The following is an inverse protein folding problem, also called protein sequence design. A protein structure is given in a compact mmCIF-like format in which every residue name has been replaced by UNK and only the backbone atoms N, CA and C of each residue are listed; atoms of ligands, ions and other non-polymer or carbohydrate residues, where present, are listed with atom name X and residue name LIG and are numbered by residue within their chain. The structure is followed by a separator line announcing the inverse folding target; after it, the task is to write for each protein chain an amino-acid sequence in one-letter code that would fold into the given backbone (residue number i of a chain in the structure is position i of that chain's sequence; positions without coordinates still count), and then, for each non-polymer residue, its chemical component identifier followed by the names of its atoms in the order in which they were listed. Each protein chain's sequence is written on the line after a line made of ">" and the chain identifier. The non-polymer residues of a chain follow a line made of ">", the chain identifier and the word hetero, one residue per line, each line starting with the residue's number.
data_IF_598656642448
#
_entry.id   IF_598656642448
#
_cell.length_a   1.000
_cell.length_b   1.000
_cell.length_c   1.000
_cell.angle_alpha   90.00
_cell.angle_beta   90.00
_cell.angle_gamma   90.00
#
_symmetry.space_group_name_H-M   'P 1'
#
loop_
_entity.id
_entity.type
_entity.pdbx_description
1 polymer ?
#
# COMPACT_ATOMS: atom_id res chain seq x y z
N UNK A 1 16.86 -54.58 -16.38
CA UNK A 1 17.27 -52.88 -17.32
C UNK A 1 16.13 -52.25 -17.56
N UNK A 2 15.65 -51.74 -17.41
CA UNK A 2 15.20 -50.33 -17.88
C UNK A 2 15.39 -49.21 -17.15
N UNK A 3 16.12 -48.50 -17.71
CA UNK A 3 16.16 -47.04 -17.26
C UNK A 3 14.90 -46.16 -17.43
N UNK A 4 14.79 -45.65 -16.17
CA UNK A 4 13.89 -44.68 -15.79
C UNK A 4 14.50 -43.10 -16.17
N UNK A 5 14.22 -42.62 -17.35
CA UNK A 5 14.26 -41.21 -17.91
C UNK A 5 13.41 -40.32 -16.87
N UNK A 6 14.18 -39.40 -15.26
CA UNK A 6 13.84 -38.61 -15.43
C UNK A 6 13.65 -37.24 -16.41
N UNK A 7 12.68 -37.10 -16.86
CA UNK A 7 12.38 -36.05 -17.29
C UNK A 7 12.36 -34.76 -16.47
N UNK A 8 13.24 -33.94 -16.27
CA UNK A 8 13.06 -33.16 -15.49
C UNK A 8 12.59 -31.92 -16.40
N UNK A 9 11.40 -31.52 -16.29
CA UNK A 9 11.27 -30.58 -16.97
C UNK A 9 11.60 -29.40 -16.16
N UNK A 10 12.49 -28.65 -17.12
CA UNK A 10 13.15 -27.38 -17.02
C UNK A 10 12.19 -26.64 -16.35
N UNK A 11 12.25 -25.60 -15.27
CA UNK A 11 11.58 -24.41 -15.02
C UNK A 11 12.67 -23.51 -15.95
N UNK A 12 11.79 -23.15 -16.76
CA UNK A 12 12.20 -22.09 -17.75
C UNK A 12 12.26 -21.25 -17.00
N UNK A 13 13.20 -20.43 -16.21
CA UNK A 13 13.52 -19.27 -16.10
C UNK A 13 14.02 -18.59 -16.95
N UNK A 14 12.70 -17.66 -17.08
CA UNK A 14 11.98 -16.39 -17.06
C UNK A 14 12.90 -14.99 -16.18
N UNK A 15 14.58 -15.14 -16.46
CA UNK A 15 14.97 -14.46 -16.07
C UNK A 15 14.06 -12.81 -17.00
N UNK A 16 13.33 -12.23 -16.90
CA UNK A 16 12.18 -11.32 -17.37
C UNK A 16 12.36 -10.35 -16.25
N UNK A 17 13.41 -9.16 -16.62
CA UNK A 17 12.92 -8.30 -15.92
C UNK A 17 11.61 -8.14 -14.61
N UNK A 18 12.16 -8.07 -13.34
CA UNK A 18 11.83 -7.61 -12.26
C UNK A 18 10.33 -6.87 -12.13
N UNK A 19 10.75 -5.63 -13.35
CA UNK A 19 9.87 -4.16 -13.94
C UNK A 19 8.49 -5.17 -14.15
N UNK A 20 8.35 -6.44 -14.90
CA UNK A 20 7.38 -6.58 -15.56
C UNK A 20 6.42 -7.56 -14.67
N UNK A 21 7.34 -8.20 -13.55
CA UNK A 21 6.06 -8.82 -12.11
C UNK A 21 5.55 -7.84 -11.28
N UNK A 22 6.26 -6.96 -11.32
CA UNK A 22 5.89 -5.47 -9.94
C UNK A 22 4.56 -5.07 -10.44
N UNK A 23 4.80 -4.64 -12.05
CA UNK A 23 3.64 -4.24 -12.58
C UNK A 23 3.15 -4.76 -12.65
N UNK A 24 2.57 -6.46 -12.72
CA UNK A 24 1.40 -6.87 -12.83
C UNK A 24 0.75 -7.00 -11.25
N UNK A 25 1.21 -7.24 -10.29
CA UNK A 25 0.68 -7.06 -8.96
C UNK A 25 -0.18 -5.59 -8.61
N UNK A 26 0.88 -4.42 -8.77
CA UNK A 26 0.71 -2.99 -8.99
C UNK A 26 -1.03 -3.15 -9.59
N UNK A 27 -1.13 -3.32 -10.74
CA UNK A 27 -2.14 -3.25 -11.99
C UNK A 27 -3.70 -3.92 -10.92
N UNK A 28 -3.01 -5.44 -10.45
CA UNK A 28 -4.23 -6.14 -9.91
C UNK A 28 -4.76 -5.69 -9.08
N UNK A 29 -3.45 -4.77 -7.89
CA UNK A 29 -4.07 -3.98 -7.12
C UNK A 29 -5.01 -3.03 -6.75
N UNK A 30 -4.36 -1.82 -8.41
CA UNK A 30 -5.25 -1.32 -9.06
C UNK A 30 -6.90 -1.37 -9.06
N UNK A 31 -6.65 -2.29 -10.13
CA UNK A 31 -8.06 -3.06 -10.66
C UNK A 31 -8.99 -3.73 -9.65
N UNK A 32 -8.50 -3.49 -8.51
CA UNK A 32 -9.07 -4.56 -7.42
C UNK A 32 -9.32 -6.13 -7.56
N UNK A 33 -8.19 -6.73 -8.57
CA UNK A 33 -8.86 -7.94 -9.21
C UNK A 33 -7.92 -8.74 -7.70
N UNK A 34 -8.66 -9.20 -6.59
CA UNK A 34 -8.30 -9.88 -5.63
C UNK A 34 -7.35 -11.10 -6.04
N UNK A 35 -8.26 -11.67 -7.08
CA UNK A 35 -8.26 -13.62 -7.38
C UNK A 35 -6.44 -13.34 -8.20
N UNK A 36 -6.14 -12.21 -8.91
CA UNK A 36 -4.92 -11.98 -9.48
C UNK A 36 -3.71 -11.35 -8.66
N UNK A 37 -4.20 -10.75 -7.85
CA UNK A 37 -3.09 -10.72 -6.46
C UNK A 37 -2.97 -12.04 -5.74
N UNK A 38 -3.72 -12.56 -5.15
CA UNK A 38 -3.68 -13.75 -4.19
C UNK A 38 -2.82 -14.90 -5.50
N UNK A 39 -3.00 -14.91 -6.48
CA UNK A 39 -2.10 -16.05 -7.35
C UNK A 39 -0.78 -15.35 -7.72
N UNK A 40 -0.43 -14.07 -7.80
CA UNK A 40 0.93 -13.47 -7.61
C UNK A 40 1.65 -13.66 -6.72
N UNK A 41 0.76 -13.51 -5.38
CA UNK A 41 1.79 -13.50 -4.18
C UNK A 41 1.57 -15.36 -3.43
N UNK A 42 0.52 -16.13 -4.22
CA UNK A 42 0.85 -17.90 -3.94
C UNK A 42 2.21 -17.77 -4.57
N UNK A 43 2.43 -17.42 -5.94
CA UNK A 43 3.77 -18.03 -6.53
C UNK A 43 5.02 -17.14 -5.99
N UNK A 44 5.22 -16.76 -4.71
CA UNK A 44 5.85 -15.78 -3.90
C UNK A 44 6.20 -14.73 -4.37
N UNK A 45 5.61 -13.95 -5.16
CA UNK A 45 5.51 -12.69 -4.91
C UNK A 45 5.53 -11.71 -4.13
N UNK A 46 6.63 -10.58 -4.46
CA UNK A 46 6.37 -9.69 -3.60
C UNK A 46 5.34 -8.60 -3.27
N UNK A 47 4.75 -8.54 -2.13
CA UNK A 47 3.85 -8.07 -1.48
C UNK A 47 3.80 -6.27 -1.69
N UNK A 48 5.61 -6.25 -1.33
CA UNK A 48 6.05 -4.79 -1.46
C UNK A 48 6.65 -4.06 -2.27
N UNK A 49 6.29 -5.44 -3.71
CA UNK A 49 7.32 -4.50 -5.24
C UNK A 49 7.05 -3.06 -5.43
N UNK A 50 8.25 -2.55 -5.59
CA UNK A 50 7.97 -0.66 -5.53
C UNK A 50 7.99 -0.50 -7.03
N UNK A 51 7.38 0.13 -7.56
CA UNK A 51 7.25 0.88 -8.81
C UNK A 51 8.89 1.99 -8.72
N UNK A 52 9.06 2.84 -9.98
CA UNK A 52 9.96 3.66 -10.10
C UNK A 52 9.92 4.84 -9.03
N UNK A 53 8.13 5.24 -9.12
CA UNK A 53 7.89 6.31 -7.70
C UNK A 53 8.23 5.63 -6.19
N UNK A 54 8.42 4.33 -5.87
CA UNK A 54 8.48 3.49 -4.82
C UNK A 54 7.11 3.47 -4.54
N UNK A 55 5.70 3.56 -5.24
CA UNK A 55 4.58 3.26 -4.37
C UNK A 55 4.67 1.63 -4.46
N UNK A 56 3.71 1.41 -3.47
CA UNK A 56 3.87 -0.57 -3.34
C UNK A 56 2.39 -0.66 -4.15
N UNK A 57 2.05 -1.87 -4.36
CA UNK A 57 0.76 -2.79 -4.62
C UNK A 57 -0.98 -1.70 -3.23
N UNK A 58 0.20 -1.77 -2.28
CA UNK A 58 -1.15 -1.34 -1.15
C UNK A 58 -1.48 0.01 -1.19
N UNK A 59 -0.02 0.94 -2.19
CA UNK A 59 -0.63 2.16 -2.01
C UNK A 59 -1.81 1.91 -3.42
N UNK A 60 -1.73 1.31 -4.32
CA UNK A 60 -2.64 1.70 -5.40
C UNK A 60 -3.92 0.89 -5.37
N UNK A 61 -4.04 -0.47 -4.18
CA UNK A 61 -5.23 -1.02 -3.42
C UNK A 61 -5.89 0.17 -2.90
N UNK A 62 -5.52 1.13 -1.66
CA UNK A 62 -5.81 2.03 -0.90
C UNK A 62 -6.32 3.21 -1.78
N UNK A 63 -5.69 3.74 -2.79
CA UNK A 63 -6.14 4.40 -3.55
C UNK A 63 -7.57 4.40 -4.72
N UNK A 64 -7.99 3.49 -4.92
CA UNK A 64 -8.99 2.96 -5.67
C UNK A 64 -9.67 2.10 -3.83
N UNK A 65 -9.45 2.12 -2.81
CA UNK A 65 -10.65 1.70 -1.92
C UNK A 65 -11.06 0.70 -1.96
N UNK A 66 -10.09 -0.19 -2.26
CA UNK A 66 -10.04 -2.16 -2.58
C UNK A 66 -9.76 -2.63 -0.93
N UNK A 67 -10.75 -2.35 -0.06
CA UNK A 67 -10.78 -2.87 1.45
C UNK A 67 -10.23 -4.52 1.43
N UNK A 68 -10.88 -5.05 0.56
CA UNK A 68 -10.59 -6.51 0.38
C UNK A 68 -9.10 -7.02 0.04
N UNK A 69 -8.55 -6.21 -1.00
CA UNK A 69 -7.47 -6.52 -1.98
C UNK A 69 -6.09 -6.05 -0.91
N UNK A 70 -6.65 -4.86 -0.18
CA UNK A 70 -5.79 -4.21 1.43
C UNK A 70 -5.76 -5.42 2.23
N UNK A 71 -6.50 -5.54 3.00
CA UNK A 71 -6.31 -6.92 3.20
C UNK A 71 -5.93 -8.01 3.26
N UNK A 72 -6.11 -8.78 1.95
CA UNK A 72 -5.07 -9.78 1.33
C UNK A 72 -3.54 -9.02 1.21
N UNK A 73 -3.02 -8.42 0.96
CA UNK A 73 -1.36 -7.50 0.68
C UNK A 73 -1.12 -7.38 2.18
N UNK A 74 -1.59 -7.01 3.18
CA UNK A 74 -1.25 -6.92 4.55
C UNK A 74 -0.99 -8.47 5.34
N UNK A 75 -2.12 -9.06 4.90
CA UNK A 75 -2.06 -10.63 5.26
C UNK A 75 -0.30 -11.15 4.92
N UNK A 76 -0.24 -10.67 3.74
CA UNK A 76 0.61 -11.42 3.03
C UNK A 76 2.46 -10.40 3.23
N UNK A 77 2.51 -9.72 4.68
CA UNK A 77 3.50 -9.11 4.99
C UNK A 77 3.72 -7.78 3.91
N UNK A 78 2.37 -7.31 3.59
CA UNK A 78 2.92 -5.66 2.95
C UNK A 78 3.10 -4.91 3.99
N UNK A 79 4.08 -3.95 3.89
CA UNK A 79 4.49 -2.69 5.03
C UNK A 79 2.89 -1.30 4.84
N UNK A 80 2.23 -1.32 5.61
CA UNK A 80 1.19 -0.35 5.69
C UNK A 80 2.23 0.76 5.72
N UNK A 81 3.31 1.16 6.03
CA UNK A 81 4.03 2.33 6.33
C UNK A 81 5.53 2.61 5.03
N UNK A 82 4.97 1.98 4.19
CA UNK A 82 5.89 2.13 3.10
C UNK A 82 5.81 3.63 2.50
N UNK A 83 6.39 4.06 2.33
CA UNK A 83 6.59 5.13 1.82
C UNK A 83 7.17 5.85 0.27
N UNK A 84 6.27 6.38 -0.29
CA UNK A 84 7.00 7.06 -2.24
C UNK A 84 7.76 8.31 -1.92
N UNK A 85 7.99 8.05 -3.03
CA UNK A 85 8.93 9.44 -3.44
C UNK A 85 8.97 11.00 -2.63
N UNK A 86 7.58 10.76 -2.70
CA UNK A 86 6.68 12.51 -2.01
C UNK A 86 6.70 12.30 -0.15
N UNK A 87 6.57 10.76 -0.24
CA UNK A 87 6.43 10.44 1.45
C UNK A 87 5.11 10.24 1.92
N UNK A 88 4.50 10.01 0.68
CA UNK A 88 3.13 8.81 0.78
C UNK A 88 3.20 7.70 1.57
N UNK A 89 2.56 7.20 2.64
CA UNK A 89 2.15 6.20 2.83
C UNK A 89 0.64 5.83 2.23
N UNK A 90 0.41 4.63 2.31
CA UNK A 90 -0.99 4.38 0.99
C UNK A 90 -1.98 5.04 2.44
N UNK A 91 -2.00 5.37 3.48
CA UNK A 91 -3.24 6.12 4.18
C UNK A 91 -3.00 7.60 3.94
N UNK A 92 -2.19 8.23 3.47
CA UNK A 92 -2.69 9.02 2.47
C UNK A 92 -3.36 9.18 1.16
N UNK A 93 -2.96 7.75 0.53
CA UNK A 93 -3.35 7.94 -1.03
C UNK A 93 -5.01 7.17 -0.04
N UNK A 94 -5.56 6.87 0.68
CA UNK A 94 -7.04 6.55 1.05
C UNK A 94 -7.51 7.50 1.54
N UNK A 95 -6.73 8.77 2.21
CA UNK A 95 -7.51 10.01 2.49
C UNK A 95 -7.96 10.76 1.07
N UNK A 96 -6.87 10.96 0.37
CA UNK A 96 -7.12 11.61 -0.84
C UNK A 96 -8.32 11.26 -1.67
N UNK A 97 -8.74 10.07 -1.91
CA UNK A 97 -9.61 9.79 -2.56
C UNK A 97 -10.89 9.97 -1.51
N UNK A 98 -10.99 9.65 -0.67
CA UNK A 98 -12.11 9.39 0.36
C UNK A 98 -12.44 8.46 0.87
N UNK A 99 -11.97 7.26 0.27
CA UNK A 99 -11.92 6.24 0.95
C UNK A 99 -12.09 5.60 2.43
N UNK A 100 -12.49 6.03 3.36
CA UNK A 100 -13.14 5.93 4.42
C UNK A 100 -12.51 5.17 5.53
N UNK A 101 -13.69 3.57 4.57
CA UNK A 101 -13.69 2.56 5.19
C UNK A 101 -11.83 1.86 5.22
N UNK A 102 -11.09 2.07 3.73
CA UNK A 102 -9.74 1.61 3.54
C UNK A 102 -9.21 2.33 4.56
N UNK A 103 -9.30 3.91 4.85
CA UNK A 103 -8.37 4.53 5.80
C UNK A 103 -8.83 3.83 7.82
N UNK A 104 -9.90 3.90 7.73
CA UNK A 104 -10.21 3.05 9.21
C UNK A 104 -9.40 1.73 8.94
N UNK A 105 -9.40 0.74 7.94
CA UNK A 105 -8.76 -0.50 8.25
C UNK A 105 -7.36 -0.45 8.45
N UNK A 106 -6.73 0.81 7.44
CA UNK A 106 -5.23 0.89 7.47
C UNK A 106 -4.58 1.37 8.93
N UNK A 107 -5.74 2.44 10.11
CA UNK A 107 -5.53 2.60 10.84
C UNK A 107 -5.39 1.61 12.25
N UNK A 108 -6.40 0.62 11.70
CA UNK A 108 -6.74 -0.75 12.61
C UNK A 108 -5.22 -1.05 12.72
N UNK A 109 -4.62 -1.51 11.40
CA UNK A 109 -3.39 -2.22 10.83
C UNK A 109 -2.01 -1.42 11.02
N UNK A 110 -2.16 -0.02 11.67
CA UNK A 110 -0.91 0.01 12.35
C UNK A 110 -0.27 1.29 11.54
N UNK A 111 -0.97 1.95 10.85
CA UNK A 111 -0.40 3.05 9.90
C UNK A 111 -0.16 4.62 10.83
N UNK A 112 0.90 4.95 10.43
CA UNK A 112 1.59 6.14 11.19
C UNK A 112 0.48 7.33 10.44
N UNK A 113 -0.22 8.39 11.42
CA UNK A 113 -1.05 8.65 11.30
C UNK A 113 -0.14 10.31 11.80
N UNK A 114 1.07 10.32 11.95
CA UNK A 114 1.64 11.24 11.63
C UNK A 114 2.97 11.62 10.93
N UNK A 115 2.85 10.18 10.00
CA UNK A 115 3.20 10.68 8.33
C UNK A 115 3.31 11.83 8.05
N UNK A 116 4.53 12.60 7.16
CA UNK A 116 4.78 13.51 6.64
C UNK A 116 5.30 13.77 5.44
N UNK A 117 4.33 14.33 4.81
CA UNK A 117 4.45 14.49 2.97
C UNK A 117 5.89 15.18 2.94
N UNK A 118 7.24 14.69 2.06
CA UNK A 118 8.21 16.10 2.06
C UNK A 118 7.39 17.34 1.06
N UNK A 119 8.08 18.22 1.14
CA UNK A 119 8.07 19.58 1.02
C UNK A 119 7.20 20.16 1.78
N UNK A 120 6.32 19.70 2.42
CA UNK A 120 5.00 20.94 3.13
C UNK A 120 5.15 20.21 4.27
N UNK A 121 5.43 19.21 4.84
CA UNK A 121 5.35 18.40 6.19
C UNK A 121 3.85 18.47 6.58
N UNK A 122 2.79 18.00 5.46
CA UNK A 122 1.67 17.80 5.70
C UNK A 122 1.15 16.27 6.27
N UNK A 123 0.49 16.04 7.27
CA UNK A 123 0.28 14.83 7.44
C UNK A 123 -1.18 14.47 7.07
N UNK A 124 -1.91 12.98 6.81
CA UNK A 124 -3.17 12.49 6.74
C UNK A 124 -4.03 13.40 7.42
N UNK A 125 -3.76 13.71 8.85
CA UNK A 125 -5.05 14.75 9.29
C UNK A 125 -5.17 16.82 8.26
N UNK A 126 -3.97 16.90 7.96
CA UNK A 126 -4.49 18.37 7.02
C UNK A 126 -4.54 18.03 5.90
N UNK A 127 -3.94 16.43 4.75
CA UNK A 127 -4.93 16.26 3.84
C UNK A 127 -6.21 15.81 3.77
N UNK A 128 -6.91 15.37 5.25
CA UNK A 128 -8.39 15.66 5.62
C UNK A 128 -9.19 16.85 5.45
N UNK A 129 -7.98 17.34 6.38
CA UNK A 129 -9.21 19.09 6.69
C UNK A 129 -8.82 19.88 4.82
N UNK A 130 -8.15 19.89 4.37
CA UNK A 130 -7.74 20.15 3.12
C UNK A 130 -8.89 19.53 1.90
N UNK A 131 -9.28 18.60 2.07
CA UNK A 131 -10.66 17.42 1.13
C UNK A 131 -11.91 17.88 2.38
N UNK A 132 -11.86 18.74 3.11
CA UNK A 132 -12.84 19.11 3.71
C UNK A 132 -13.94 17.71 4.27
N UNK A 133 -12.57 16.26 4.36
CA UNK A 133 -13.59 15.51 4.92
C UNK A 133 -13.60 15.18 6.26
N UNK A 134 -14.82 15.87 6.27
CA UNK A 134 -14.93 16.17 8.23
C UNK A 134 -15.20 14.21 8.95
N UNK A 135 -15.92 13.59 8.34
CA UNK A 135 -15.74 12.86 9.52
C UNK A 135 -14.15 11.53 9.28
N UNK A 136 -13.92 11.73 8.28
CA UNK A 136 -12.64 11.35 8.30
C UNK A 136 -11.27 11.98 9.37
N UNK A 137 -11.63 13.29 9.35
CA UNK A 137 -10.60 14.46 10.07
C UNK A 137 -10.95 13.79 11.68
N UNK A 138 -12.51 13.55 12.04
CA UNK A 138 -12.67 13.41 13.21
C UNK A 138 -11.96 11.66 13.46
N UNK A 139 -12.05 10.83 12.82
CA UNK A 139 -11.67 9.47 12.99
C UNK A 139 -9.95 9.53 13.05
N UNK A 140 -9.53 10.37 12.23
CA UNK A 140 -7.81 10.39 12.54
C UNK A 140 -7.81 10.89 14.09
N UNK A 141 -7.68 12.63 14.00
CA UNK A 141 -8.38 12.78 15.83
C UNK A 141 -8.01 11.73 16.76
N UNK A 142 -9.87 11.20 16.37
CA UNK A 142 -9.66 10.18 17.49
C UNK A 142 -8.80 9.21 17.88
N UNK A 143 -7.57 8.29 16.65
CA UNK A 143 -6.88 7.92 17.08
C UNK A 143 -5.49 8.45 16.69
N UNK A 144 -5.39 9.59 17.24
CA UNK A 144 -4.41 10.54 17.65
C UNK A 144 -3.48 11.06 16.46
N UNK A 145 -4.12 11.68 15.85
CA UNK A 145 -3.61 11.91 14.30
C UNK A 145 -3.30 13.71 14.46
N UNK A 146 -2.02 14.28 14.34
CA UNK A 146 -2.10 15.48 14.13
C UNK A 146 -1.63 15.98 13.02
N UNK A 147 -1.77 17.73 12.82
CA UNK A 147 -1.56 18.25 11.93
C UNK A 147 -0.01 18.78 11.99
N UNK A 148 0.88 18.97 10.64
CA UNK A 148 2.21 19.07 10.77
C UNK A 148 2.66 20.47 11.68
N UNK A 149 1.60 21.58 11.72
CA UNK A 149 1.52 22.62 12.56
C UNK A 149 1.66 22.12 14.20
N UNK A 150 1.02 21.06 14.77
CA UNK A 150 0.70 20.62 15.81
C UNK A 150 2.27 20.00 16.09
N UNK A 151 2.85 18.87 14.85
CA UNK A 151 4.08 18.07 15.01
C UNK A 151 4.76 18.93 15.53
N UNK A 152 5.29 20.38 14.70
CA UNK A 152 6.24 21.05 14.59
C UNK A 152 6.13 22.20 16.26
N UNK A 153 5.20 22.26 16.44
CA UNK A 153 5.04 23.10 17.98
C UNK A 153 5.37 22.23 18.91
N UNK A 154 5.50 20.98 18.58
CA UNK A 154 6.47 19.50 19.40
C UNK A 154 7.73 19.71 19.32
N UNK A 155 8.03 20.33 18.73
CA UNK A 155 9.69 20.11 18.45
C UNK A 155 10.06 18.65 17.59
N UNK A 156 9.08 17.91 16.80
CA UNK A 156 8.88 17.11 16.00
C UNK A 156 9.12 17.01 14.39
#
# INVERSE_FOLDING_TARGET
>A
MKHLLLTTIGAVLLVGCGTTTAMLIHKAAFDGNIKAVKRHLDAGGDANAQTRSETTPLHAAAYQGHSDVVELLIANDADVNASDVRGWIPLHAAVDQGHAAVAELLIVKGADLNARMKGGGYTVLDLANLKEQTETAVLLRKHGAKTGEELKAEGK
#
